data_IF_605654537641
#
_entry.id   IF_605654537641
#
_cell.length_a   1.000
_cell.length_b   1.000
_cell.length_c   1.000
_cell.angle_alpha   90.00
_cell.angle_beta   90.00
_cell.angle_gamma   90.00
#
_symmetry.space_group_name_H-M   'P 1'
#
loop_
_entity.id
_entity.type
_entity.pdbx_description
1 polymer ?
#
# COMPACT_ATOMS: atom_id res chain seq x y z
N UNK A 1 4.07 23.09 -6.19
CA UNK A 1 5.05 21.65 -5.60
C UNK A 1 5.86 22.19 -4.90
N UNK A 2 5.79 21.95 -3.16
CA UNK A 2 6.78 22.17 -2.66
C UNK A 2 7.62 21.38 -2.85
N UNK A 3 8.93 22.54 -3.57
CA UNK A 3 10.30 21.36 -3.84
C UNK A 3 10.68 20.67 -3.00
N UNK A 4 10.99 19.50 -2.81
CA UNK A 4 11.91 18.47 -2.28
C UNK A 4 13.08 18.74 -2.29
N UNK A 5 13.99 19.18 -1.79
CA UNK A 5 15.66 19.47 -1.93
C UNK A 5 16.36 18.12 -1.89
N UNK A 6 16.47 17.38 -2.42
CA UNK A 6 17.48 15.83 -2.32
C UNK A 6 18.66 16.23 -3.00
N UNK A 7 20.14 16.67 -1.94
CA UNK A 7 20.80 16.64 -3.01
C UNK A 7 21.98 15.39 -2.31
N UNK A 8 22.39 14.61 -2.98
CA UNK A 8 23.23 13.64 -3.38
C UNK A 8 25.00 13.94 -2.60
N UNK A 9 24.88 15.28 -3.41
CA UNK A 9 26.37 15.86 -3.43
C UNK A 9 26.63 15.72 -1.45
N UNK A 10 25.47 15.97 -1.03
CA UNK A 10 25.79 16.39 0.46
C UNK A 10 26.30 14.80 1.25
N UNK A 11 26.08 13.96 0.84
CA UNK A 11 26.97 12.49 1.09
C UNK A 11 28.27 12.48 0.43
N UNK A 12 28.55 12.63 -0.84
CA UNK A 12 29.77 12.76 -1.01
C UNK A 12 30.46 13.71 -0.10
N UNK A 13 30.23 14.69 -0.20
CA UNK A 13 30.97 15.67 0.40
C UNK A 13 30.77 15.72 2.21
N UNK A 14 29.92 14.21 2.52
CA UNK A 14 30.44 14.20 3.97
C UNK A 14 31.25 12.81 3.77
N UNK A 15 31.42 11.92 3.16
CA UNK A 15 32.39 11.01 2.73
C UNK A 15 33.70 11.43 2.64
N UNK A 16 34.19 12.31 1.52
CA UNK A 16 35.22 13.15 1.37
C UNK A 16 36.12 13.51 2.68
N UNK A 17 35.03 14.04 3.61
CA UNK A 17 35.91 14.59 4.95
C UNK A 17 35.52 13.78 6.01
N UNK A 18 34.80 12.47 6.10
CA UNK A 18 34.99 11.67 6.59
C UNK A 18 33.76 11.78 8.02
N UNK A 19 33.11 12.87 7.77
CA UNK A 19 31.95 12.70 8.98
C UNK A 19 30.67 11.54 8.60
N UNK A 20 30.05 11.21 7.64
CA UNK A 20 29.50 10.41 6.85
C UNK A 20 29.06 9.67 8.02
N UNK A 21 27.74 9.41 8.51
CA UNK A 21 26.74 8.59 9.38
C UNK A 21 25.94 8.01 8.42
N UNK A 22 25.08 6.60 9.50
CA UNK A 22 24.33 6.05 8.76
C UNK A 22 22.73 6.98 9.10
N UNK A 23 22.64 7.90 10.33
CA UNK A 23 21.61 8.90 10.24
C UNK A 23 21.79 10.32 9.13
N UNK A 24 22.92 10.19 8.28
CA UNK A 24 22.13 11.34 7.05
C UNK A 24 21.39 10.38 6.02
N UNK A 25 22.28 9.32 5.85
CA UNK A 25 20.87 8.41 4.81
C UNK A 25 19.54 8.46 5.37
N UNK A 26 19.39 8.34 6.50
CA UNK A 26 18.09 8.21 7.13
C UNK A 26 17.57 9.14 6.72
N UNK A 27 18.12 10.65 7.27
CA UNK A 27 17.37 11.94 6.56
C UNK A 27 16.88 11.93 4.98
N UNK A 28 17.71 11.39 4.57
CA UNK A 28 17.38 11.39 3.03
C UNK A 28 16.21 10.30 2.79
N UNK A 29 16.07 9.52 3.05
CA UNK A 29 14.92 8.25 2.81
C UNK A 29 13.65 9.21 3.39
N UNK A 30 14.07 10.04 4.40
CA UNK A 30 12.58 10.74 4.85
C UNK A 30 12.20 11.74 3.53
N UNK A 31 12.71 12.12 2.91
CA UNK A 31 12.58 13.15 1.88
C UNK A 31 12.52 12.13 0.82
N UNK A 32 13.36 11.32 -0.10
CA UNK A 32 12.95 10.10 -1.07
C UNK A 32 11.15 9.51 -1.17
N UNK A 33 10.85 9.24 0.04
CA UNK A 33 9.67 8.79 -0.11
C UNK A 33 8.63 9.04 -0.01
N UNK A 34 8.70 10.64 0.00
CA UNK A 34 7.82 12.24 -0.50
C UNK A 34 7.72 12.61 -1.90
N UNK A 35 8.56 11.92 -2.44
CA UNK A 35 8.42 11.84 -3.90
C UNK A 35 7.64 11.32 -4.84
N UNK A 36 7.07 10.02 -4.49
CA UNK A 36 5.82 9.23 -5.34
C UNK A 36 4.53 10.25 -4.55
N UNK A 37 4.59 10.22 -3.39
CA UNK A 37 3.67 10.84 -2.38
C UNK A 37 3.16 11.92 -3.08
N UNK A 38 4.21 13.21 -3.25
CA UNK A 38 3.45 14.00 -4.19
C UNK A 38 3.11 14.26 -5.69
N UNK A 39 3.54 12.83 -6.56
CA UNK A 39 3.38 12.56 -7.70
C UNK A 39 2.00 12.58 -7.16
N UNK A 40 1.64 11.64 -6.45
CA UNK A 40 -0.10 11.26 -6.62
C UNK A 40 -0.70 12.35 -6.59
N UNK A 41 -0.23 13.09 -4.76
CA UNK A 41 -1.27 14.49 -4.81
C UNK A 41 -1.03 15.19 -5.89
N UNK A 42 -0.43 15.68 -6.89
CA UNK A 42 -0.15 16.56 -7.73
C UNK A 42 -1.05 15.75 -9.39
N UNK A 43 -1.33 14.07 -9.57
CA UNK A 43 -2.27 13.78 -10.15
C UNK A 43 -3.81 13.95 -9.95
N UNK A 44 -3.57 13.59 -8.30
CA UNK A 44 -5.32 14.09 -8.40
C UNK A 44 -5.41 14.99 -7.96
N UNK A 45 -4.74 16.22 -7.69
CA UNK A 45 -5.34 17.90 -7.73
C UNK A 45 -5.12 18.58 -9.10
N UNK A 46 -4.79 18.13 -9.79
CA UNK A 46 -4.58 18.63 -11.19
C UNK A 46 -5.23 17.86 -12.09
N UNK A 47 -5.69 16.39 -11.94
CA UNK A 47 -6.76 16.07 -12.65
C UNK A 47 -8.13 16.92 -13.16
N UNK A 48 -8.38 16.97 -14.18
CA UNK A 48 -9.51 17.36 -14.89
C UNK A 48 -10.63 16.52 -14.51
N UNK A 49 -10.45 15.50 -13.89
CA UNK A 49 -11.71 14.42 -13.61
C UNK A 49 -11.95 14.65 -12.42
N UNK A 50 -10.73 15.28 -11.03
CA UNK A 50 -11.27 16.26 -9.85
C UNK A 50 -12.34 17.36 -9.69
N UNK A 51 -12.17 18.37 -10.58
CA UNK A 51 -12.83 19.31 -11.39
C UNK A 51 -13.75 19.05 -11.25
N UNK A 52 -14.19 17.69 -12.12
CA UNK A 52 -16.12 17.28 -12.25
C UNK A 52 -16.51 16.33 -11.32
N UNK A 53 -15.84 16.03 -10.35
CA UNK A 53 -16.30 14.69 -9.95
C UNK A 53 -15.66 13.46 -10.60
N UNK A 54 -15.80 12.12 -10.26
CA UNK A 54 -15.25 10.74 -10.68
C UNK A 54 -16.54 9.96 -10.86
N UNK A 55 -16.69 9.50 -12.49
CA UNK A 55 -16.87 8.31 -12.50
C UNK A 55 -16.89 7.09 -11.23
N UNK A 56 -17.71 6.14 -11.64
CA UNK A 56 -17.75 5.23 -10.71
C UNK A 56 -15.86 3.97 -10.93
N UNK A 57 -15.74 4.38 -12.05
CA UNK A 57 -14.56 3.31 -12.38
C UNK A 57 -13.31 4.43 -12.21
N UNK A 58 -13.58 5.56 -12.32
CA UNK A 58 -12.29 6.49 -11.93
C UNK A 58 -12.63 6.72 -10.49
N UNK A 59 -13.63 6.41 -9.62
CA UNK A 59 -13.48 6.63 -8.44
C UNK A 59 -12.73 5.24 -7.95
N UNK A 60 -12.83 4.35 -8.34
CA UNK A 60 -12.06 3.68 -7.71
C UNK A 60 -10.69 3.35 -8.28
N UNK A 61 -10.21 3.82 -9.44
CA UNK A 61 -8.77 4.30 -9.68
C UNK A 61 -8.05 5.04 -9.16
N UNK A 62 -8.81 6.24 -8.61
CA UNK A 62 -8.12 7.58 -7.82
C UNK A 62 -8.23 7.38 -6.58
N UNK A 63 -9.36 6.21 -5.86
CA UNK A 63 -9.49 6.05 -4.81
C UNK A 63 -8.48 5.21 -3.95
N UNK A 64 -8.03 3.91 -5.29
CA UNK A 64 -6.27 3.04 -4.96
C UNK A 64 -5.23 4.11 -4.50
N UNK A 65 -5.01 4.96 -6.08
CA UNK A 65 -4.27 5.90 -5.92
C UNK A 65 -4.34 6.28 -4.14
N UNK A 66 -5.14 7.20 -3.94
CA UNK A 66 -4.61 8.25 -2.80
C UNK A 66 -5.04 7.23 -1.65
N UNK A 67 -5.16 5.87 -1.63
CA UNK A 67 -4.83 4.87 -0.84
C UNK A 67 -3.46 4.49 -0.92
N UNK A 68 -2.82 4.54 -1.40
CA UNK A 68 -1.43 4.06 -2.07
C UNK A 68 -0.47 5.12 -1.26
N UNK A 69 -1.02 6.42 -1.46
CA UNK A 69 -0.31 7.49 -0.92
C UNK A 69 -0.54 7.68 0.16
N UNK A 70 -1.56 7.35 1.18
CA UNK A 70 -2.00 7.54 2.25
C UNK A 70 -1.11 6.82 3.30
N UNK A 71 -0.97 5.14 2.63
CA UNK A 71 -0.06 4.21 3.01
C UNK A 71 1.52 4.22 2.91
N UNK A 72 1.49 5.28 2.27
CA UNK A 72 3.26 5.64 2.00
C UNK A 72 3.62 6.11 3.02
N UNK A 73 2.43 7.20 3.11
CA UNK A 73 2.55 8.73 4.69
C UNK A 73 2.26 7.55 5.80
N UNK A 74 2.14 6.41 5.88
CA UNK A 74 1.96 6.13 7.11
C UNK A 74 3.06 5.35 7.71
N UNK A 75 3.86 4.61 6.69
CA UNK A 75 4.82 3.77 6.80
C UNK A 75 6.66 4.90 6.72
N UNK A 76 6.33 5.99 6.16
CA UNK A 76 7.15 6.83 6.12
C UNK A 76 7.35 7.36 7.53
N UNK A 77 6.01 7.60 8.36
CA UNK A 77 5.99 8.00 10.19
C UNK A 77 6.90 6.88 10.92
N UNK A 78 6.55 6.12 10.83
CA UNK A 78 6.50 4.71 11.19
C UNK A 78 8.03 4.33 11.27
N UNK A 79 8.69 4.20 9.97
CA UNK A 79 10.42 3.79 9.72
C UNK A 79 11.20 5.26 9.75
N UNK A 80 10.80 6.12 9.10
CA UNK A 80 11.63 7.16 9.19
C UNK A 80 11.96 7.93 10.79
N UNK A 81 10.65 7.79 11.47
CA UNK A 81 10.86 7.93 13.10
C UNK A 81 11.57 7.44 13.90
N UNK A 82 11.62 5.88 13.45
CA UNK A 82 12.57 5.02 13.65
C UNK A 82 11.88 4.46 14.65
N UNK A 83 10.10 4.46 15.23
CA UNK A 83 9.30 3.88 15.64
C UNK A 83 9.79 1.74 15.70
N UNK A 84 9.54 1.65 16.65
CA UNK A 84 9.97 0.49 17.20
C UNK A 84 8.82 -0.83 16.79
N UNK A 85 8.34 -0.60 15.32
CA UNK A 85 6.98 -1.50 14.80
C UNK A 85 7.25 -2.06 13.44
N UNK A 86 7.50 -2.63 13.62
CA UNK A 86 8.62 -3.56 11.73
C UNK A 86 7.29 -4.48 11.48
N UNK A 87 6.40 -4.87 12.62
CA UNK A 87 5.18 -5.48 11.84
C UNK A 87 4.26 -4.96 11.61
N UNK A 88 4.10 -3.96 11.73
CA UNK A 88 3.13 -2.55 11.57
C UNK A 88 3.42 -2.21 10.25
N UNK A 89 4.91 -2.08 10.10
CA UNK A 89 5.77 -1.17 8.30
C UNK A 89 5.55 -2.46 7.21
N UNK A 90 5.67 -4.11 7.98
CA UNK A 90 5.35 -4.83 7.10
C UNK A 90 3.73 -5.56 6.49
N UNK A 91 2.89 -4.99 7.38
CA UNK A 91 1.29 -5.05 7.02
C UNK A 91 1.05 -3.83 6.36
N UNK A 92 1.93 -2.47 6.43
CA UNK A 92 1.39 -1.43 5.20
C UNK A 92 2.28 -1.67 3.54
N UNK A 93 3.20 -2.19 3.91
CA UNK A 93 4.28 -2.75 2.72
C UNK A 93 3.13 -3.60 2.00
N UNK A 94 2.73 -4.53 2.44
CA UNK A 94 2.16 -5.76 1.80
C UNK A 94 0.48 -4.91 1.02
N UNK A 95 0.18 -3.94 2.17
CA UNK A 95 -1.01 -2.96 1.88
C UNK A 95 -1.00 -2.25 0.35
N UNK A 96 0.02 -1.54 0.79
CA UNK A 96 0.88 -0.66 -0.60
C UNK A 96 0.78 -1.62 -1.90
N UNK A 97 1.74 -2.89 -1.93
CA UNK A 97 2.16 -3.59 -2.94
C UNK A 97 0.36 -4.40 -3.51
N UNK A 98 -0.38 -4.57 -2.53
CA UNK A 98 -2.05 -5.16 -3.01
C UNK A 98 -2.63 -4.30 -3.92
N UNK A 99 -2.29 -3.22 -3.26
CA UNK A 99 -2.99 -1.82 -3.86
C UNK A 99 -2.29 -1.34 -5.22
N UNK A 100 -1.08 -1.79 -5.53
CA UNK A 100 -0.29 -1.64 -6.86
C UNK A 100 -1.19 -2.41 -7.70
N UNK A 101 -0.74 -3.52 -6.95
CA UNK A 101 -1.39 -4.92 -8.25
C UNK A 101 -2.97 -4.84 -8.34
N UNK A 102 -3.77 -4.64 -7.75
CA UNK A 102 -5.01 -4.30 -7.76
C UNK A 102 -5.41 -3.27 -9.18
N UNK A 103 -4.47 -1.82 -8.68
CA UNK A 103 -4.76 -0.95 -9.42
C UNK A 103 -4.20 -1.19 -11.01
N UNK A 104 -2.78 -1.82 -11.55
CA UNK A 104 -2.20 -2.33 -12.56
C UNK A 104 -3.59 -3.33 -13.57
N UNK A 105 -3.85 -4.15 -12.63
CA UNK A 105 -4.66 -5.46 -12.97
C UNK A 105 -6.11 -4.89 -13.16
N UNK A 106 -6.66 -3.84 -12.72
CA UNK A 106 -7.82 -3.10 -13.72
C UNK A 106 -7.83 -2.27 -14.23
N UNK A 107 -6.68 -1.60 -14.39
CA UNK A 107 -6.15 -0.75 -15.39
C UNK A 107 -6.07 -1.42 -16.90
N UNK A 108 -5.74 -2.96 -16.77
CA UNK A 108 -6.26 -3.94 -18.18
C UNK A 108 -6.87 -4.77 -18.59
N UNK A 109 -7.74 -4.57 -17.09
CA UNK A 109 -9.32 -5.40 -17.34
C UNK A 109 -10.44 -4.14 -16.74
N UNK A 110 -10.47 -3.38 -17.57
CA UNK A 110 -11.93 -2.61 -16.81
C UNK A 110 -12.78 -3.30 -16.75
N UNK A 111 -13.57 -4.39 -17.63
CA UNK A 111 -14.54 -4.98 -17.37
C UNK A 111 -15.14 -5.83 -16.23
N UNK A 112 -14.20 -6.03 -15.81
CA UNK A 112 -13.54 -6.94 -14.19
C UNK A 112 -14.41 -6.16 -13.01
N UNK A 113 -14.10 -5.10 -13.17
CA UNK A 113 -14.42 -4.38 -12.16
C UNK A 113 -15.54 -3.77 -11.49
N UNK A 114 -16.53 -4.11 -11.98
CA UNK A 114 -17.99 -3.95 -11.80
C UNK A 114 -18.00 -6.06 -10.69
N UNK A 115 -17.94 -6.45 -11.02
CA UNK A 115 -17.80 -7.59 -10.62
C UNK A 115 -16.94 -7.77 -9.43
N UNK A 116 -15.87 -7.34 -9.67
CA UNK A 116 -14.87 -7.20 -8.22
C UNK A 116 -15.87 -6.47 -7.44
N UNK A 117 -16.20 -5.05 -7.86
CA UNK A 117 -16.78 -4.23 -6.88
C UNK A 117 -17.83 -5.02 -6.17
N UNK A 118 -18.96 -5.90 -7.03
CA UNK A 118 -19.98 -6.70 -6.18
C UNK A 118 -18.97 -7.38 -5.04
N UNK A 119 -18.00 -8.26 -5.65
CA UNK A 119 -17.00 -9.35 -4.56
C UNK A 119 -16.75 -8.74 -3.36
N UNK A 120 -16.34 -7.43 -3.01
CA UNK A 120 -16.19 -6.52 -1.68
C UNK A 120 -16.96 -6.41 -0.86
N UNK A 121 -18.92 -6.73 -1.13
CA UNK A 121 -19.36 -7.13 -0.33
C UNK A 121 -19.67 -8.02 0.20
N UNK A 122 -19.14 -9.39 0.55
CA UNK A 122 -19.11 -10.47 0.53
C UNK A 122 -19.42 -10.99 2.53
N UNK A 123 -18.20 -9.66 3.43
CA UNK A 123 -18.40 -9.58 4.95
C UNK A 123 -19.58 -9.22 5.12
N UNK A 124 -20.01 -8.04 4.27
CA UNK A 124 -21.11 -7.39 4.95
C UNK A 124 -22.39 -7.90 4.64
N UNK A 125 -22.12 -9.00 3.69
CA UNK A 125 -23.55 -10.04 3.07
C UNK A 125 -23.77 -11.01 4.19
N UNK A 126 -22.32 -11.65 5.02
CA UNK A 126 -22.48 -12.41 5.81
C UNK A 126 -22.63 -12.05 7.11
N UNK A 127 -22.47 -10.78 7.18
CA UNK A 127 -22.58 -9.79 8.68
C UNK A 127 -24.15 -9.66 8.84
N UNK A 128 -24.61 -9.24 7.71
CA UNK A 128 -26.19 -8.99 8.20
C UNK A 128 -26.61 -10.12 8.20
N UNK A 129 -26.58 -11.00 7.43
CA UNK A 129 -27.09 -12.63 7.89
C UNK A 129 -26.91 -13.05 9.26
N UNK A 130 -26.00 -12.66 10.11
CA UNK A 130 -25.52 -12.83 11.54
C UNK A 130 -26.49 -12.21 12.34
N UNK A 131 -26.70 -11.33 12.06
CA UNK A 131 -27.60 -10.07 12.89
C UNK A 131 -28.92 -9.91 12.64
N UNK A 132 -29.30 -11.04 11.12
CA UNK A 132 -31.08 -10.92 11.32
C UNK A 132 -31.01 -12.34 12.14
N UNK A 133 -30.19 -13.70 11.58
CA UNK A 133 -30.18 -14.35 12.43
C UNK A 133 -29.88 -14.57 14.13
N UNK A 134 -29.19 -13.47 14.80
CA UNK A 134 -29.50 -13.27 15.77
C UNK A 134 -30.36 -12.76 16.07
N UNK A 135 -31.40 -11.59 15.81
CA UNK A 135 -32.63 -11.14 15.95
C UNK A 135 -33.45 -12.41 15.86
N UNK A 136 -33.98 -13.37 15.45
CA UNK A 136 -34.49 -14.21 15.45
C UNK A 136 -34.89 -15.68 16.31
N UNK A 137 -33.27 -15.44 16.94
CA UNK A 137 -32.85 -16.48 18.21
C UNK A 137 -32.81 -15.81 19.42
N UNK A 138 -33.05 -14.42 19.49
CA UNK A 138 -33.57 -13.44 20.32
C UNK A 138 -35.00 -13.65 20.60
N UNK A 139 -35.37 -15.20 21.08
CA UNK A 139 -36.92 -15.12 21.53
C UNK A 139 -37.73 -14.37 22.33
N UNK A 140 -37.07 -13.67 23.26
CA UNK A 140 -37.94 -13.05 24.11
C UNK A 140 -37.85 -11.55 24.17
N UNK A 141 -36.65 -10.64 23.18
CA UNK A 141 -36.35 -9.71 22.90
C UNK A 141 -36.31 -9.37 21.57
N UNK A 142 -37.04 -9.79 20.52
CA UNK A 142 -36.65 -9.75 18.84
C UNK A 142 -36.38 -7.86 18.99
N UNK A 143 -35.72 -7.27 19.49
CA UNK A 143 -35.96 -5.59 19.57
C UNK A 143 -34.20 -5.76 18.55
N UNK A 144 -34.13 -4.85 17.82
CA UNK A 144 -32.28 -4.41 17.11
C UNK A 144 -32.03 -3.99 17.91
N UNK A 145 -31.10 -4.07 18.51
CA UNK A 145 -30.43 -3.23 19.25
C UNK A 145 -29.63 -1.70 18.48
N UNK A 146 -29.36 -0.84 18.98
CA UNK A 146 -29.23 0.19 18.27
C UNK A 146 -27.93 0.18 17.38
N UNK A 147 -26.92 -0.63 17.78
CA UNK A 147 -25.77 -0.65 16.88
C UNK A 147 -25.77 -1.62 16.11
N UNK A 148 -26.64 -2.59 15.85
CA UNK A 148 -27.30 -3.57 14.96
C UNK A 148 -28.05 -2.61 13.90
N UNK A 149 -28.64 -1.89 14.17
CA UNK A 149 -29.22 -0.74 13.25
C UNK A 149 -28.26 -0.11 12.32
N UNK A 150 -27.18 0.99 13.45
CA UNK A 150 -26.24 1.86 12.97
C UNK A 150 -25.67 0.77 12.00
N UNK A 151 -25.36 -0.16 12.06
CA UNK A 151 -24.07 -1.14 11.46
C UNK A 151 -24.68 -1.76 10.17
N UNK A 152 -26.56 -1.73 10.22
CA UNK A 152 -27.12 -2.34 8.83
C UNK A 152 -27.19 -0.81 7.79
N UNK A 153 -27.60 0.11 8.65
CA UNK A 153 -27.73 1.50 7.83
C UNK A 153 -26.10 1.68 7.62
N UNK A 154 -24.76 1.43 7.44
CA UNK A 154 -23.48 1.08 7.11
C UNK A 154 -23.53 0.59 6.00
N UNK A 155 -23.94 -0.75 6.21
CA UNK A 155 -23.41 -1.84 5.02
C UNK A 155 -24.62 -1.33 4.19
N UNK A 156 -25.51 -0.97 4.13
CA UNK A 156 -26.88 -0.37 3.11
C UNK A 156 -26.47 0.81 2.05
N UNK A 157 -25.64 1.84 3.03
CA UNK A 157 -24.94 2.96 2.55
C UNK A 157 -23.91 2.76 1.83
N UNK A 158 -23.09 1.43 1.99
CA UNK A 158 -22.18 0.52 1.48
C UNK A 158 -22.81 0.48 -0.37
N UNK A 159 -23.77 -0.46 -0.24
CA UNK A 159 -24.63 -1.06 -1.36
C UNK A 159 -24.79 0.43 -2.00
N UNK A 160 -25.71 1.26 -1.68
CA UNK A 160 -25.62 2.43 -2.62
C UNK A 160 -24.78 3.26 -3.10
N UNK A 161 -23.65 2.96 -2.29
CA UNK A 161 -22.59 3.81 -3.19
C UNK A 161 -22.27 3.14 -4.81
N UNK A 162 -22.41 2.08 -4.70
CA UNK A 162 -22.44 1.41 -6.14
C UNK A 162 -23.72 1.38 -6.86
N UNK A 163 -24.78 2.09 -6.45
CA UNK A 163 -26.53 2.19 -7.13
C UNK A 163 -26.77 0.94 -6.87
N UNK A 164 -26.17 -0.18 -5.83
CA UNK A 164 -27.39 -1.71 -5.36
C UNK A 164 -27.76 -1.42 -4.40
N UNK A 165 -28.95 -2.16 -4.12
CA UNK A 165 -29.51 -2.65 -2.92
C UNK A 165 -29.83 -4.03 -1.86
N UNK A 166 -29.24 -4.22 -0.85
CA UNK A 166 -29.31 -5.38 -0.61
C UNK A 166 -29.89 -6.80 -1.35
N UNK A 167 -30.98 -6.63 -1.60
CA UNK A 167 -31.80 -7.89 -2.45
C UNK A 167 -31.21 -8.11 -3.76
N UNK A 168 -30.45 -6.82 -4.68
CA UNK A 168 -29.72 -6.91 -5.65
C UNK A 168 -28.02 -7.72 -5.38
N UNK A 169 -27.81 -7.22 -4.48
CA UNK A 169 -26.51 -7.93 -4.10
C UNK A 169 -26.64 -9.07 -3.64
N UNK A 170 -27.19 -9.73 -2.73
CA UNK A 170 -27.47 -11.33 -2.59
C UNK A 170 -28.15 -11.99 -3.70
N UNK A 171 -29.06 -11.46 -4.57
CA UNK A 171 -29.42 -12.38 -5.59
C UNK A 171 -28.03 -12.22 -6.89
N UNK A 172 -27.20 -11.83 -6.66
CA UNK A 172 -25.89 -12.09 -7.72
C UNK A 172 -25.15 -13.47 -6.69
N UNK A 173 -25.10 -14.07 -7.88
CA UNK A 173 -23.85 -15.26 -7.36
C UNK A 173 -22.61 -14.18 -7.44
N UNK A 174 -22.05 -14.30 -6.00
CA UNK A 174 -21.14 -13.34 -5.89
C UNK A 174 -19.70 -13.79 -7.09
N UNK A 175 -19.44 -13.05 -7.76
CA UNK A 175 -18.25 -13.68 -8.50
C UNK A 175 -16.98 -13.77 -7.75
N UNK A 176 -16.32 -15.04 -8.29
CA UNK A 176 -15.19 -15.08 -7.27
C UNK A 176 -14.27 -14.10 -8.21
N UNK A 177 -13.97 -12.83 -6.54
CA UNK A 177 -12.91 -12.28 -6.85
C UNK A 177 -11.64 -12.80 -7.53
N UNK A 178 -10.87 -12.26 -8.44
CA UNK A 178 -9.61 -12.56 -8.69
C UNK A 178 -8.58 -12.82 -7.68
N UNK A 179 -7.53 -14.21 -7.29
CA UNK A 179 -6.96 -14.07 -6.41
C UNK A 179 -5.84 -13.20 -6.66
N UNK A 180 -5.44 -12.20 -5.44
CA UNK A 180 -4.25 -11.59 -5.57
C UNK A 180 -3.13 -12.00 -6.32
N UNK A 181 -2.51 -13.20 -6.42
CA UNK A 181 -1.68 -14.00 -6.51
C UNK A 181 -1.88 -14.00 -8.47
N UNK A 182 -3.16 -14.37 -8.48
CA UNK A 182 -3.22 -14.72 -10.42
C UNK A 182 -3.23 -13.39 -11.17
N UNK A 183 -4.01 -11.81 -10.26
CA UNK A 183 -4.08 -10.78 -10.76
C UNK A 183 -2.47 -10.52 -10.80
N UNK A 184 -1.26 -10.99 -9.65
CA UNK A 184 0.20 -10.12 -9.85
C UNK A 184 0.50 -11.00 -11.20
N UNK A 185 0.16 -12.59 -11.40
CA UNK A 185 1.00 -12.53 -12.48
C UNK A 185 0.48 -12.07 -13.73
N UNK A 186 -0.52 -11.52 -14.23
CA UNK A 186 -0.96 -10.84 -15.26
C UNK A 186 -0.46 -9.58 -15.29
N UNK A 187 0.02 -8.89 -14.27
CA UNK A 187 0.93 -7.75 -14.27
C UNK A 187 2.55 -7.58 -13.97
N UNK A 188 2.85 -8.49 -14.30
CA UNK A 188 4.14 -9.45 -14.01
C UNK A 188 4.86 -8.80 -12.56
N UNK A 189 4.14 -9.03 -11.49
CA UNK A 189 4.64 -8.66 -10.46
C UNK A 189 4.72 -9.78 -9.37
N UNK A 190 4.64 -11.33 -10.04
CA UNK A 190 4.34 -12.88 -9.00
C UNK A 190 5.57 -12.70 -8.03
N UNK A 191 7.00 -12.07 -8.69
CA UNK A 191 7.93 -12.29 -7.93
C UNK A 191 8.10 -11.84 -6.77
N UNK A 192 7.76 -10.22 -6.78
CA UNK A 192 7.61 -9.23 -6.06
C UNK A 192 6.08 -9.64 -4.64
N UNK A 193 5.13 -10.01 -5.36
CA UNK A 193 4.43 -10.53 -4.72
C UNK A 193 4.73 -11.62 -3.62
N UNK A 194 5.37 -12.50 -4.24
CA UNK A 194 5.81 -13.86 -3.14
C UNK A 194 7.02 -13.52 -2.67
N UNK A 195 7.58 -12.23 -2.62
CA UNK A 195 8.89 -11.92 -1.57
C UNK A 195 7.84 -11.28 -0.72
N UNK A 196 6.90 -10.00 -0.49
CA UNK A 196 6.30 -9.77 0.32
C UNK A 196 4.90 -10.23 0.68
N UNK A 197 4.85 -11.72 0.44
CA UNK A 197 3.72 -12.63 1.28
C UNK A 197 4.11 -13.21 2.36
N UNK A 198 5.47 -13.57 2.20
CA UNK A 198 6.31 -13.40 3.36
C UNK A 198 6.15 -12.83 4.87
N UNK A 199 5.70 -11.60 4.39
CA UNK A 199 5.14 -10.72 5.60
C UNK A 199 3.85 -10.84 6.22
N UNK A 200 3.01 -11.70 5.17
CA UNK A 200 1.72 -12.28 5.65
C UNK A 200 1.87 -12.83 7.23
N UNK A 201 2.89 -13.52 7.39
CA UNK A 201 3.36 -14.21 8.67
C UNK A 201 2.70 -13.11 10.21
N UNK A 202 3.52 -11.64 10.03
CA UNK A 202 2.63 -10.41 10.80
C UNK A 202 1.50 -9.92 10.81
N UNK A 203 0.48 -10.57 9.77
CA UNK A 203 -0.75 -10.26 9.83
C UNK A 203 -1.38 -10.93 10.54
N UNK A 204 -1.41 -12.92 10.45
CA UNK A 204 -1.86 -14.31 10.92
C UNK A 204 -1.16 -14.55 11.83
N UNK A 205 0.26 -14.23 12.53
CA UNK A 205 0.81 -15.21 13.56
C UNK A 205 0.98 -16.67 13.20
N UNK A 206 1.55 -16.32 12.12
CA UNK A 206 2.30 -17.96 12.07
C UNK A 206 3.37 -18.52 12.39
N UNK A 207 3.76 -19.76 12.38
CA UNK A 207 4.80 -20.56 13.32
C UNK A 207 6.37 -19.66 12.74
N UNK A 208 6.33 -18.90 12.00
CA UNK A 208 7.42 -18.74 11.20
C UNK A 208 7.73 -16.84 11.86
N UNK A 209 6.77 -16.29 11.35
CA UNK A 209 6.74 -15.13 12.00
C UNK A 209 7.17 -15.47 14.07
N UNK A 210 6.17 -15.92 14.76
CA UNK A 210 6.08 -16.14 16.17
C UNK A 210 7.85 -16.70 16.78
N UNK A 211 8.43 -17.52 15.75
CA UNK A 211 9.39 -18.49 16.68
C UNK A 211 10.83 -17.03 15.93
N UNK A 212 10.23 -16.02 15.11
CA UNK A 212 11.81 -15.65 14.51
C UNK A 212 11.38 -14.38 15.51
N UNK A 213 10.52 -13.64 15.67
CA UNK A 213 9.88 -12.09 16.19
C UNK A 213 9.83 -12.37 17.88
N UNK A 214 8.85 -13.49 18.19
CA UNK A 214 8.29 -13.31 19.36
C UNK A 214 8.80 -14.55 20.27
N UNK A 215 9.70 -14.93 20.08
CA UNK A 215 10.47 -16.00 20.73
C UNK A 215 11.83 -15.88 20.68
N UNK A 216 12.76 -16.53 21.77
CA UNK A 216 13.78 -16.89 21.89
C UNK A 216 14.16 -18.34 22.14
N UNK A 217 14.97 -19.28 21.32
CA UNK A 217 15.47 -20.30 21.60
C UNK A 217 16.52 -20.37 22.79
N UNK A 218 16.41 -21.15 23.80
CA UNK A 218 17.53 -21.56 24.26
C UNK A 218 17.69 -23.06 24.97
N UNK A 219 18.52 -24.00 24.09
CA UNK A 219 19.09 -25.11 24.99
C UNK A 219 17.07 -25.89 24.32
N UNK A 220 17.29 -25.80 22.97
CA UNK A 220 16.07 -26.34 22.63
C UNK A 220 14.71 -26.38 23.50
N UNK A 221 14.35 -25.00 23.84
CA UNK A 221 13.57 -24.50 24.64
C UNK A 221 12.90 -23.11 24.07
N UNK A 222 11.51 -22.90 23.74
CA UNK A 222 11.31 -21.41 23.65
C UNK A 222 10.75 -20.44 24.64
N UNK A 223 11.37 -19.29 24.77
CA UNK A 223 10.83 -18.13 25.94
C UNK A 223 10.68 -16.80 24.69
N UNK A 224 9.33 -16.42 25.56
CA UNK A 224 8.98 -14.65 25.05
C UNK A 224 10.29 -13.83 24.94
N UNK A 225 9.95 -13.27 23.70
CA UNK A 225 11.01 -12.12 23.40
C UNK A 225 9.58 -11.20 23.46
N UNK A 226 10.19 -10.28 24.13
CA UNK A 226 9.36 -8.12 24.81
C UNK A 226 10.26 -7.35 23.47
N UNK A 227 11.41 -7.96 23.66
CA UNK A 227 12.17 -6.59 22.30
C UNK A 227 11.70 -6.72 20.91
N UNK A 228 11.29 -5.42 20.95
CA UNK A 228 10.66 -4.56 19.59
C UNK A 228 11.75 -4.43 18.32
N UNK A 229 11.37 -4.99 17.22
CA UNK A 229 12.59 -4.18 16.10
C UNK A 229 11.87 -3.08 15.43
N UNK A 230 13.36 -2.26 14.78
CA UNK A 230 13.18 -1.42 14.01
C UNK A 230 12.65 -1.84 12.64
N UNK A 231 11.86 -0.99 11.99
CA UNK A 231 11.76 -1.69 10.71
C UNK A 231 13.10 -0.96 9.94
N UNK A 232 13.78 -1.60 9.01
CA UNK A 232 14.66 -0.97 7.97
C UNK A 232 14.13 -0.56 7.18
N UNK A 233 14.68 1.04 6.80
CA UNK A 233 14.50 1.75 5.77
C UNK A 233 14.58 1.70 4.44
N UNK A 234 15.76 0.92 4.19
CA UNK A 234 15.91 0.49 2.62
C UNK A 234 14.34 -0.32 2.27
N UNK A 235 13.88 -1.11 3.11
CA UNK A 235 12.68 -1.35 2.13
C UNK A 235 11.88 -0.84 1.46
N UNK A 236 11.84 1.29 1.61
CA UNK A 236 11.26 1.42 0.73
C UNK A 236 11.69 1.16 -0.53
N UNK A 237 12.89 1.08 -0.60
CA UNK A 237 13.39 1.40 -2.93
C UNK A 237 12.63 0.72 -3.28
N UNK A 238 12.33 -0.55 -3.41
CA UNK A 238 11.09 -1.52 -4.03
C UNK A 238 10.00 -1.32 -4.19
N UNK A 239 9.28 -0.53 -3.03
CA UNK A 239 7.96 0.15 -3.33
C UNK A 239 7.84 1.12 -3.44
N UNK A 240 9.02 2.18 -3.69
CA UNK A 240 8.86 3.46 -4.25
C UNK A 240 8.88 3.47 -5.90
N UNK A 241 9.77 2.34 -6.26
CA UNK A 241 9.69 2.14 -7.61
C UNK A 241 8.47 1.47 -8.20
N UNK A 242 7.99 0.68 -7.54
CA UNK A 242 6.84 -0.24 -7.71
C UNK A 242 5.58 1.24 -7.87
N UNK A 243 5.76 1.89 -6.87
CA UNK A 243 4.43 2.98 -6.58
C UNK A 243 4.49 3.33 -8.67
N UNK A 244 5.89 3.41 -8.94
CA UNK A 244 6.10 4.40 -10.13
C UNK A 244 5.64 4.21 -10.98
N UNK A 245 5.96 2.71 -11.49
CA UNK A 245 5.28 1.61 -12.66
C UNK A 245 3.92 2.23 -12.52
N UNK A 246 3.35 1.88 -11.10
CA UNK A 246 1.78 1.77 -11.16
C UNK A 246 1.46 3.55 -11.46
N UNK A 247 2.01 4.54 -11.21
CA UNK A 247 1.62 5.72 -11.47
C UNK A 247 1.61 5.99 -13.15
N UNK A 248 2.55 5.30 -13.80
CA UNK A 248 3.11 5.32 -15.30
C UNK A 248 1.80 4.77 -15.55
N UNK A 249 1.48 3.84 -15.90
CA UNK A 249 0.41 3.05 -15.64
C UNK A 249 -0.86 3.44 -15.67
N UNK A 250 -1.06 3.94 -14.60
CA UNK A 250 -2.46 4.59 -14.23
C UNK A 250 -2.45 6.06 -15.39
N UNK A 251 -1.18 6.95 -15.82
CA UNK A 251 -1.13 7.96 -16.87
C UNK A 251 -1.62 7.72 -18.15
N UNK A 252 -1.14 6.29 -18.68
CA UNK A 252 -1.22 6.03 -19.69
C UNK A 252 -2.38 5.29 -20.28
N UNK A 253 -3.28 4.99 -19.27
CA UNK A 253 -4.16 4.01 -19.48
C UNK A 253 -5.82 5.21 -18.84
N UNK A 254 -5.52 5.94 -17.87
CA UNK A 254 -6.84 6.27 -17.65
C UNK A 254 -7.07 7.56 -18.51
N UNK A 255 -8.01 7.47 -19.59
CA UNK A 255 -8.23 8.88 -20.23
C UNK A 255 -8.94 10.01 -19.58
N UNK A 256 -8.53 11.22 -20.16
CA UNK A 256 -9.43 12.30 -20.29
C UNK A 256 -8.96 12.95 -18.70
N UNK A 257 -7.87 12.75 -17.96
CA UNK A 257 -7.46 13.13 -16.93
C UNK A 257 -6.75 14.71 -16.79
N UNK A 258 -6.31 14.80 -18.09
CA UNK A 258 -5.37 16.27 -18.70
C UNK A 258 -4.21 16.80 -18.06
N UNK A 259 -3.77 15.48 -16.57
CA UNK A 259 -2.40 15.42 -16.36
C UNK A 259 -1.20 15.78 -17.42
N UNK A 260 -0.40 16.52 -17.71
CA UNK A 260 0.57 16.96 -18.55
C UNK A 260 1.79 15.71 -18.64
N UNK A 261 1.96 15.60 -19.61
CA UNK A 261 2.72 14.59 -19.88
C UNK A 261 4.67 15.07 -19.44
N UNK A 262 5.18 16.16 -19.04
CA UNK A 262 5.59 16.52 -18.32
C UNK A 262 6.07 16.02 -16.81
N UNK A 263 5.10 15.54 -16.08
CA UNK A 263 5.45 14.79 -15.27
C UNK A 263 5.85 12.96 -15.57
N UNK A 264 6.09 12.37 -16.63
CA UNK A 264 6.47 11.35 -17.46
C UNK A 264 8.22 12.04 -17.01
N UNK A 265 8.77 12.37 -17.66
CA UNK A 265 10.27 13.59 -17.38
C UNK A 265 10.34 13.70 -15.80
N UNK A 266 9.52 14.07 -14.66
CA UNK A 266 9.63 14.39 -13.63
C UNK A 266 9.62 12.61 -12.69
N UNK A 267 8.93 12.00 -13.26
CA UNK A 267 8.36 10.49 -12.51
C UNK A 267 10.37 9.81 -12.93
N UNK A 268 10.69 9.94 -14.32
CA UNK A 268 12.36 9.19 -14.44
C UNK A 268 13.26 9.94 -13.99
N UNK A 269 13.03 11.17 -13.30
CA UNK A 269 14.12 11.98 -12.49
C UNK A 269 14.11 11.34 -11.31
N UNK A 270 12.67 11.08 -11.08
CA UNK A 270 12.86 10.45 -9.24
C UNK A 270 13.15 9.40 -9.10
N UNK A 271 12.88 8.64 -10.12
CA UNK A 271 13.49 6.82 -10.15
C UNK A 271 15.07 6.98 -10.41
N UNK A 272 15.83 7.95 -11.11
CA UNK A 272 16.94 7.46 -11.30
C UNK A 272 17.71 7.82 -9.95
N UNK A 273 17.56 9.30 -9.12
CA UNK A 273 17.26 9.57 -7.80
C UNK A 273 17.26 8.60 -6.94
N UNK A 274 16.17 7.47 -6.70
CA UNK A 274 16.28 6.73 -5.81
C UNK A 274 17.18 5.44 -6.28
N UNK A 275 17.78 4.86 -7.51
CA UNK A 275 18.10 4.09 -7.65
C UNK A 275 19.70 4.34 -7.58
N UNK A 276 20.29 5.47 -7.63
CA UNK A 276 21.51 6.30 -7.13
C UNK A 276 21.91 6.33 -5.93
N UNK A 277 20.59 6.69 -4.99
CA UNK A 277 20.95 6.85 -3.85
C UNK A 277 20.41 5.48 -3.10
N UNK A 278 20.31 4.78 -3.18
CA UNK A 278 19.82 3.11 -2.89
C UNK A 278 21.07 2.88 -2.83
N UNK A 279 22.23 2.64 -4.35
CA UNK A 279 23.28 2.27 -4.85
C UNK A 279 24.43 2.74 -4.03
N UNK A 280 24.40 4.13 -3.33
CA UNK A 280 25.25 4.94 -2.33
C UNK A 280 25.10 4.59 -0.75
N UNK A 281 23.81 3.93 -0.73
CA UNK A 281 23.34 3.70 0.53
C UNK A 281 24.14 1.92 0.76
N UNK A 282 23.59 0.97 0.12
CA UNK A 282 24.13 0.11 0.16
C UNK A 282 25.92 -0.08 -0.32
N UNK A 283 26.51 0.68 -0.87
CA UNK A 283 27.95 0.64 -0.61
C UNK A 283 28.23 1.45 0.67
N UNK A 284 27.85 2.09 1.44
CA UNK A 284 28.05 2.75 2.68
C UNK A 284 27.99 1.40 3.42
N UNK A 285 26.67 0.43 3.50
CA UNK A 285 26.75 -0.63 4.74
C UNK A 285 27.83 -1.56 4.39
N UNK A 286 28.56 -1.85 3.19
CA UNK A 286 29.32 -2.33 2.49
C UNK A 286 30.85 -2.32 2.87
N UNK A 287 31.09 -0.51 3.72
CA UNK A 287 32.38 -0.34 3.63
C UNK A 287 33.38 0.30 2.35
N UNK A 288 32.41 0.35 1.32
CA UNK A 288 32.97 0.70 0.01
C UNK A 288 33.22 2.58 -0.16
N UNK A 289 33.42 2.93 -1.06
CA UNK A 289 33.34 4.14 -1.43
C UNK A 289 31.94 4.24 -1.98
N UNK A 290 31.01 5.61 -2.20
CA UNK A 290 29.67 5.77 -2.11
C UNK A 290 29.50 5.56 -4.25
N UNK A 291 30.28 6.28 -4.58
CA UNK A 291 30.59 6.15 -6.44
C UNK A 291 31.35 4.94 -6.40
N UNK A 292 30.88 4.04 -6.79
CA UNK A 292 31.68 3.22 -7.53
C UNK A 292 31.62 3.60 -9.20
N UNK A 293 32.64 4.00 -9.95
CA UNK A 293 33.11 4.19 -11.26
C UNK A 293 32.16 2.51 -11.37
N UNK A 294 31.15 2.46 -12.85
CA UNK A 294 31.14 1.25 -13.40
C UNK A 294 31.86 1.72 -14.49
#
# INVERSE_FOLDING_TARGET
MKEISIDLNELLIKEADGSLKSDDFDMLWTNIVMLPIYRIEYIINTSKHTETGYDIDQAFYYGLLNRIRAFLCYERRIVCKHLLNLELSSILNRSVLEDNITLRYFLNHPEELDDYRKSCFRAEIEFEDIIYKNRENRKEDPVMYNWEEELLRSIHRAYSTIGLNSEQIRSFRLPKSPMILDMAREVDLEIAYTSYRMECHSTHGDWFDISRYFLIEKEGKFYPRFAEDYADIRKFSPMLLLVYETIHSFINTVLGHGIDKCIEDEIQKDIIMIQKFEHMHFNYTKGRPLLFQL
#
